data_IF_104478535249
#
_entry.id   IF_104478535249
#
_cell.length_a   1.000
_cell.length_b   1.000
_cell.length_c   1.000
_cell.angle_alpha   90.00
_cell.angle_beta   90.00
_cell.angle_gamma   90.00
#
_symmetry.space_group_name_H-M   'P 1'
#
loop_
_entity.id
_entity.type
_entity.pdbx_description
1 polymer ?
#
# COMPACT_ATOMS: atom_id res chain seq x y z
N UNK A 1 -22.11 3.73 6.52
CA UNK A 1 -21.79 4.64 7.51
C UNK A 1 -23.30 4.18 8.58
N UNK A 2 -22.39 4.52 10.12
CA UNK A 2 -23.16 4.34 11.11
C UNK A 2 -22.79 5.07 12.41
N UNK A 3 -23.97 5.55 13.61
CA UNK A 3 -23.71 6.61 14.47
C UNK A 3 -23.05 5.42 15.53
N UNK A 4 -21.86 6.14 15.95
CA UNK A 4 -21.19 5.32 17.46
C UNK A 4 -21.54 6.55 18.62
N UNK A 5 -21.25 5.89 20.15
CA UNK A 5 -21.30 6.40 21.17
C UNK A 5 -20.13 6.20 21.67
N UNK A 6 -19.79 7.04 23.08
CA UNK A 6 -18.91 7.19 23.83
C UNK A 6 -18.37 6.10 23.86
N UNK A 7 -19.18 4.90 24.59
CA UNK A 7 -19.15 3.35 24.90
C UNK A 7 -18.24 2.84 23.87
N UNK A 8 -18.80 2.97 22.69
CA UNK A 8 -18.43 2.15 20.92
C UNK A 8 -16.49 2.71 21.09
N UNK A 9 -16.67 3.99 20.84
CA UNK A 9 -15.50 5.07 21.09
C UNK A 9 -14.58 4.11 22.10
N UNK A 10 -14.87 4.15 23.61
CA UNK A 10 -14.07 3.69 24.21
C UNK A 10 -13.68 2.12 24.08
N UNK A 11 -14.07 1.36 23.62
CA UNK A 11 -13.80 -0.29 23.41
C UNK A 11 -12.75 -0.11 22.45
N UNK A 12 -12.56 1.12 21.46
CA UNK A 12 -12.03 1.05 20.52
C UNK A 12 -10.56 1.66 20.43
N UNK A 13 -10.39 2.76 21.12
CA UNK A 13 -9.47 2.94 21.58
C UNK A 13 -8.55 2.62 22.67
N UNK A 14 -9.09 1.85 23.74
CA UNK A 14 -7.74 0.63 24.74
C UNK A 14 -8.32 -0.89 24.70
N UNK A 15 -8.01 -1.27 22.67
CA UNK A 15 -7.49 -2.56 22.44
C UNK A 15 -6.46 -2.28 21.53
N UNK A 16 -5.83 -3.96 21.62
CA UNK A 16 -5.09 -4.28 20.76
C UNK A 16 -5.55 -4.54 19.50
N UNK A 17 -5.12 -4.57 18.23
CA UNK A 17 -5.91 -4.40 17.44
C UNK A 17 -5.16 -5.88 16.21
N UNK A 18 -5.84 -6.51 15.55
CA UNK A 18 -5.58 -7.70 14.73
C UNK A 18 -5.80 -7.13 13.58
N UNK A 19 -4.76 -7.14 12.72
CA UNK A 19 -5.19 -6.60 10.88
C UNK A 19 -5.00 -7.87 10.31
N UNK A 20 -5.48 -7.39 8.94
CA UNK A 20 -5.66 -8.44 8.29
C UNK A 20 -4.15 -8.59 7.15
N UNK A 21 -3.86 -9.45 6.97
CA UNK A 21 -2.20 -9.75 6.25
C UNK A 21 -2.59 -10.78 4.88
N UNK A 22 -4.04 -10.67 4.85
CA UNK A 22 -4.19 -11.65 3.30
C UNK A 22 -5.45 -10.99 2.41
N UNK A 23 -5.15 -10.51 1.27
CA UNK A 23 -6.04 -9.81 0.56
C UNK A 23 -7.37 -10.31 0.23
N UNK A 24 -8.27 -9.79 0.42
CA UNK A 24 -9.44 -9.97 -0.24
C UNK A 24 -9.92 -11.69 1.10
N UNK A 25 -9.81 -11.13 2.53
CA UNK A 25 -10.05 -12.22 3.11
C UNK A 25 -11.68 -12.47 3.39
N UNK A 26 -11.86 -13.63 3.35
CA UNK A 26 -13.33 -13.57 3.74
C UNK A 26 -13.69 -13.44 5.07
N UNK A 27 -14.50 -12.87 5.64
CA UNK A 27 -14.71 -12.68 6.97
C UNK A 27 -16.44 -12.91 7.14
N UNK A 28 -16.29 -13.87 8.55
CA UNK A 28 -18.04 -14.94 8.49
C UNK A 28 -18.17 -14.21 9.93
N UNK A 29 -19.62 -14.50 10.21
CA UNK A 29 -20.04 -14.28 11.69
C UNK A 29 -19.92 -16.00 12.39
N UNK A 30 -20.62 -15.51 13.62
CA UNK A 30 -20.40 -16.95 14.58
C UNK A 30 -20.71 -18.27 13.96
N UNK A 31 -21.92 -18.09 12.98
CA UNK A 31 -22.90 -18.80 12.13
C UNK A 31 -22.50 -19.00 11.66
N UNK A 32 -21.18 -18.86 10.63
CA UNK A 32 -20.14 -19.03 9.58
C UNK A 32 -20.83 -18.54 8.13
N UNK A 33 -22.26 -17.62 8.70
CA UNK A 33 -22.64 -16.94 7.30
C UNK A 33 -21.76 -15.40 7.06
N UNK A 34 -21.36 -15.57 5.33
CA UNK A 34 -20.54 -14.74 5.03
C UNK A 34 -20.63 -13.48 5.34
N UNK A 35 -20.14 -12.42 5.63
CA UNK A 35 -20.27 -10.98 5.89
C UNK A 35 -19.66 -10.34 4.93
N UNK A 36 -18.27 -9.64 4.64
CA UNK A 36 -17.45 -8.77 3.67
C UNK A 36 -16.23 -9.75 3.47
N UNK A 37 -15.79 -9.05 2.41
CA UNK A 37 -14.28 -9.33 2.01
C UNK A 37 -13.75 -8.35 2.86
N UNK A 38 -12.24 -8.25 3.85
CA UNK A 38 -11.79 -7.54 4.21
C UNK A 38 -10.23 -7.61 3.37
N UNK A 39 -9.93 -6.33 3.32
CA UNK A 39 -8.60 -5.76 2.66
C UNK A 39 -7.39 -6.10 3.32
N UNK A 40 -6.16 -6.35 2.79
CA UNK A 40 -4.53 -5.90 3.74
C UNK A 40 -5.01 -4.61 4.75
N UNK A 41 -4.29 -4.54 5.48
CA UNK A 41 -4.45 -3.30 6.60
C UNK A 41 -5.67 -3.05 7.67
N UNK A 42 -7.07 -3.71 6.79
CA UNK A 42 -7.89 -4.01 7.88
C UNK A 42 -7.82 -3.93 9.43
N UNK A 43 -8.18 -3.46 10.00
CA UNK A 43 -8.06 -3.69 11.59
C UNK A 43 -9.26 -3.68 12.20
N UNK A 44 -9.33 -4.53 13.03
CA UNK A 44 -10.61 -5.12 14.55
C UNK A 44 -9.71 -5.10 15.80
N UNK A 45 -10.39 -4.16 16.41
CA UNK A 45 -10.23 -4.41 18.01
C UNK A 45 -10.34 -6.03 18.35
N UNK A 46 -9.37 -6.49 19.25
CA UNK A 46 -8.80 -7.91 19.86
C UNK A 46 -10.11 -8.00 21.11
N UNK A 47 -11.27 -9.07 21.12
CA UNK A 47 -11.64 -9.23 22.32
C UNK A 47 -10.86 -10.54 22.85
N UNK A 48 -10.58 -11.62 22.21
CA UNK A 48 -9.75 -12.30 23.10
C UNK A 48 -8.91 -12.76 21.49
N UNK A 49 -7.84 -13.68 22.35
CA UNK A 49 -6.68 -13.92 21.69
C UNK A 49 -6.13 -15.42 21.93
N UNK A 50 -7.06 -16.50 20.99
CA UNK A 50 -6.90 -18.04 20.87
C UNK A 50 -5.79 -19.01 20.36
N UNK A 51 -5.49 -19.84 20.32
CA UNK A 51 -3.96 -20.45 19.82
C UNK A 51 -4.33 -19.94 18.31
N UNK A 52 -5.48 -20.41 17.44
CA UNK A 52 -5.26 -20.78 16.30
C UNK A 52 -6.11 -19.60 15.35
N UNK A 53 -6.89 -17.85 16.70
CA UNK A 53 -7.55 -17.16 16.32
C UNK A 53 -7.30 -16.36 17.52
N UNK A 54 -8.06 -14.77 16.18
CA UNK A 54 -8.86 -14.05 16.97
C UNK A 54 -9.70 -13.68 17.46
N UNK A 55 -10.75 -13.57 18.89
CA UNK A 55 -11.90 -13.61 18.24
C UNK A 55 -11.94 -11.30 18.64
N UNK A 56 -12.38 -10.72 17.49
CA UNK A 56 -12.12 -9.27 17.38
C UNK A 56 -13.98 -9.11 17.27
N UNK A 57 -13.86 -7.71 17.14
CA UNK A 57 -14.95 -6.68 17.09
C UNK A 57 -15.41 -6.35 15.43
N UNK A 58 -16.14 -6.42 14.92
CA UNK A 58 -16.73 -5.90 13.66
C UNK A 58 -17.93 -4.96 14.00
N UNK A 59 -18.24 -4.08 13.18
CA UNK A 59 -19.50 -3.48 13.36
C UNK A 59 -20.61 -3.76 12.12
N UNK A 60 -21.89 -4.03 12.76
CA UNK A 60 -23.05 -3.92 11.71
C UNK A 60 -23.93 -2.48 11.89
N UNK A 61 -24.58 -2.22 10.62
CA UNK A 61 -25.56 -1.18 11.03
C UNK A 61 -26.97 -1.46 11.69
N UNK A 62 -27.50 -1.13 12.73
CA UNK A 62 -28.78 -1.16 12.88
C UNK A 62 -29.90 -0.35 11.98
N UNK A 63 -31.46 -0.88 12.65
CA UNK A 63 -32.47 0.03 12.16
C UNK A 63 -32.34 1.07 11.72
N UNK A 64 -31.93 1.97 13.43
CA UNK A 64 -31.58 3.47 13.85
C UNK A 64 -30.27 4.10 12.87
N UNK A 65 -29.52 2.83 11.93
CA UNK A 65 -27.79 3.75 11.86
C UNK A 65 -27.13 3.80 13.00
N UNK A 66 -27.70 2.89 13.68
CA UNK A 66 -26.37 3.24 14.89
C UNK A 66 -25.54 1.64 14.87
N UNK A 67 -23.98 1.69 14.80
CA UNK A 67 -22.91 1.06 15.09
C UNK A 67 -23.35 0.01 16.31
N UNK A 68 -23.56 -1.17 15.73
CA UNK A 68 -23.52 -2.16 16.43
C UNK A 68 -22.40 -3.41 16.59
N UNK A 69 -21.71 -3.28 17.77
CA UNK A 69 -20.30 -4.67 17.50
C UNK A 69 -20.96 -6.13 17.81
N UNK A 70 -20.38 -7.00 17.22
CA UNK A 70 -20.10 -8.19 16.17
C UNK A 70 -19.09 -8.63 17.06
N UNK A 71 -19.13 -9.80 17.91
CA UNK A 71 -18.00 -10.24 17.52
C UNK A 71 -17.32 -11.51 16.92
N UNK A 72 -16.57 -11.98 16.00
CA UNK A 72 -16.19 -12.70 14.68
C UNK A 72 -14.91 -13.21 14.93
N UNK A 73 -14.70 -14.02 14.47
CA UNK A 73 -13.79 -15.31 14.20
C UNK A 73 -12.92 -14.71 13.24
N UNK A 74 -11.49 -14.48 13.31
CA UNK A 74 -11.09 -14.46 12.27
C UNK A 74 -9.51 -15.21 12.42
N UNK A 75 -8.43 -16.23 11.60
CA UNK A 75 -7.99 -17.20 11.56
C UNK A 75 -6.54 -16.34 11.56
N UNK A 76 -5.20 -17.11 12.62
CA UNK A 76 -4.68 -16.14 12.60
C UNK A 76 -3.39 -16.67 11.66
N UNK A 77 -3.96 -17.03 10.89
CA UNK A 77 -3.20 -17.62 8.89
C UNK A 77 -3.40 -16.17 8.33
N UNK A 78 -4.39 -15.44 8.03
CA UNK A 78 -4.99 -14.38 7.68
C UNK A 78 -4.99 -13.12 8.26
N UNK A 79 -4.83 -13.22 9.28
CA UNK A 79 -4.55 -12.27 10.42
C UNK A 79 -3.20 -12.19 11.20
N UNK A 80 -3.01 -11.08 11.42
CA UNK A 80 -2.02 -10.88 13.11
C UNK A 80 -2.08 -9.99 13.57
N UNK A 81 -1.67 -9.81 15.01
CA UNK A 81 -1.28 -8.90 15.74
C UNK A 81 -0.83 -7.63 15.44
N UNK A 82 -1.28 -6.60 15.60
CA UNK A 82 -0.83 -5.07 14.99
C UNK A 82 -0.29 -4.48 16.41
N UNK A 83 1.09 -3.75 15.99
CA UNK A 83 2.17 -3.38 14.89
C UNK A 83 2.96 -5.16 14.89
N UNK A 84 2.64 -5.16 13.43
CA UNK A 84 3.31 -6.72 13.14
C UNK A 84 5.14 -6.45 13.10
N UNK A 85 6.01 -7.07 13.45
CA UNK A 85 7.22 -7.04 13.31
C UNK A 85 7.99 -6.87 12.24
N UNK A 86 8.48 -4.99 11.50
CA UNK A 86 8.99 -5.12 10.12
C UNK A 86 10.41 -6.13 9.81
N UNK A 87 10.44 -7.38 9.95
CA UNK A 87 10.88 -8.22 9.32
C UNK A 87 10.76 -8.27 7.99
N UNK A 88 12.20 -9.52 7.48
CA UNK A 88 12.20 -10.05 5.95
C UNK A 88 10.63 -10.87 5.83
N UNK A 89 10.50 -11.63 6.63
CA UNK A 89 9.58 -12.72 6.50
C UNK A 89 8.02 -12.03 6.29
N UNK A 90 7.78 -11.47 7.22
CA UNK A 90 6.54 -10.04 7.30
C UNK A 90 6.07 -9.68 6.03
N UNK A 91 7.58 -9.03 5.83
CA UNK A 91 7.29 -8.21 4.27
C UNK A 91 7.25 -9.06 3.33
N UNK A 92 7.94 -10.12 2.75
CA UNK A 92 7.75 -11.14 1.66
C UNK A 92 6.19 -11.42 1.76
N UNK A 93 5.82 -11.62 2.59
CA UNK A 93 3.97 -12.14 2.66
C UNK A 93 3.41 -11.78 2.99
N UNK A 94 2.89 -10.26 3.38
CA UNK A 94 2.54 -9.19 2.76
C UNK A 94 2.38 -8.48 1.62
N UNK A 95 4.00 -8.26 1.30
CA UNK A 95 4.11 -7.54 -0.41
C UNK A 95 3.59 -8.66 -1.17
N UNK A 96 3.62 -9.77 -1.22
CA UNK A 96 2.76 -10.93 -2.20
C UNK A 96 1.79 -10.70 -2.65
N UNK A 97 0.74 -10.12 -1.62
CA UNK A 97 -0.51 -10.38 -1.72
C UNK A 97 -1.32 -8.83 -1.98
N UNK A 98 -0.11 -8.09 -2.67
CA UNK A 98 -0.55 -6.86 -3.90
C UNK A 98 -0.54 -7.27 -4.54
N UNK A 99 0.29 -8.09 -5.36
CA UNK A 99 0.94 -8.33 -6.52
C UNK A 99 0.00 -8.66 -7.63
N UNK A 100 0.18 -8.53 -8.88
CA UNK A 100 -1.30 -8.34 -10.03
C UNK A 100 -2.61 -7.79 -9.21
N UNK A 101 -2.61 -7.48 -8.31
CA UNK A 101 -4.46 -6.41 -8.31
C UNK A 101 -4.60 -5.59 -9.04
N UNK A 102 -5.18 -5.36 -9.52
CA UNK A 102 -5.63 -4.38 -10.82
C UNK A 102 -5.75 -3.24 -10.27
N UNK A 103 -5.20 -1.68 -11.25
CA UNK A 103 -5.05 -0.74 -10.69
C UNK A 103 -6.57 -0.06 -10.23
N UNK A 104 -7.27 0.37 -9.21
CA UNK A 104 -8.40 1.50 -8.75
C UNK A 104 -8.32 2.85 -8.48
N UNK A 105 -8.50 3.64 -9.61
CA UNK A 105 -8.54 4.72 -9.57
C UNK A 105 -8.89 5.27 -8.21
N UNK A 106 -8.55 5.74 -7.14
CA UNK A 106 -9.38 6.43 -6.08
C UNK A 106 -10.00 5.14 -5.25
N UNK A 107 -9.84 3.90 -5.27
CA UNK A 107 -10.03 2.75 -4.91
C UNK A 107 -11.40 2.04 -5.45
N UNK A 108 -11.69 2.53 -6.72
CA UNK A 108 -12.41 2.00 -7.68
C UNK A 108 -12.86 0.52 -7.47
N UNK A 109 -13.97 -0.24 -7.51
CA UNK A 109 -14.08 -1.59 -7.37
C UNK A 109 -12.98 -2.06 -6.36
N UNK A 110 -12.82 -1.47 -5.20
CA UNK A 110 -12.66 -2.05 -3.92
C UNK A 110 -10.77 -2.00 -4.19
N UNK A 111 -10.08 -2.06 -5.41
CA UNK A 111 -9.05 -2.21 -6.07
C UNK A 111 -7.84 -0.58 -5.31
N UNK A 112 -6.71 -1.51 -5.26
CA UNK A 112 -6.25 0.54 -4.94
C UNK A 112 -4.93 0.76 -6.09
N UNK A 113 -5.16 2.19 -5.50
CA UNK A 113 -4.73 3.23 -6.50
C UNK A 113 -3.16 2.66 -6.28
N UNK A 114 -1.74 3.66 -6.61
CA UNK A 114 -0.76 3.44 -5.93
C UNK A 114 -0.28 4.28 -4.56
N UNK A 115 -1.46 5.23 -4.29
CA UNK A 115 -1.24 6.16 -2.61
C UNK A 115 -1.67 5.00 -1.76
N UNK A 116 -3.10 4.33 -2.01
CA UNK A 116 -3.50 3.50 -1.69
C UNK A 116 -2.79 1.66 -1.03
N UNK A 117 -2.20 1.40 -1.73
CA UNK A 117 -1.02 0.16 -2.11
C UNK A 117 -0.08 0.52 -1.30
N UNK A 118 0.98 1.11 -0.88
CA UNK A 118 1.91 1.74 -0.03
C UNK A 118 1.46 2.30 1.21
N UNK A 119 0.26 3.00 1.56
CA UNK A 119 -0.69 3.40 3.15
C UNK A 119 -0.66 1.46 3.46
N UNK A 120 -1.56 0.92 2.73
CA UNK A 120 -2.00 -0.32 3.39
C UNK A 120 -0.56 -1.62 3.05
N UNK A 121 0.21 -0.91 2.31
CA UNK A 121 1.57 -2.19 2.73
C UNK A 121 2.33 -1.46 4.19
N UNK A 122 2.22 -0.29 4.65
CA UNK A 122 2.89 -0.27 6.17
C UNK A 122 1.97 0.04 7.08
N UNK A 123 0.81 0.30 6.76
CA UNK A 123 -0.57 0.07 8.18
C UNK A 123 -0.02 -1.25 9.04
N UNK A 124 0.39 -2.55 8.81
CA UNK A 124 0.34 -3.80 9.16
C UNK A 124 1.35 -3.54 10.55
N UNK A 125 2.06 -2.93 9.84
CA UNK A 125 3.63 -2.34 10.64
C UNK A 125 3.59 -1.40 11.81
N UNK A 126 2.52 -0.58 11.57
CA UNK A 126 1.71 0.18 12.46
C UNK A 126 2.54 1.85 11.64
N UNK A 127 2.89 1.83 11.13
CA UNK A 127 3.20 3.21 10.30
C UNK A 127 1.88 3.56 9.32
N UNK A 128 1.67 5.05 10.07
CA UNK A 128 0.61 5.62 9.31
C UNK A 128 1.28 6.13 8.49
N UNK A 129 0.30 6.32 6.67
CA UNK A 129 0.38 7.15 5.84
C UNK A 129 -0.59 7.79 5.44
N UNK A 130 -0.40 9.15 4.88
CA UNK A 130 -1.80 10.06 4.47
C UNK A 130 -1.94 9.40 3.31
N UNK A 131 -3.46 9.73 2.56
CA UNK A 131 -3.62 8.79 1.43
C UNK A 131 -3.35 9.43 -0.08
N UNK A 132 -2.93 10.23 0.00
CA UNK A 132 -2.11 11.19 -1.77
C UNK A 132 -0.77 11.40 -1.50
N UNK A 133 -0.47 10.88 -2.47
CA UNK A 133 1.38 10.34 -3.20
C UNK A 133 2.06 11.60 -2.45
N UNK A 134 1.58 12.82 -3.24
CA UNK A 134 2.38 14.27 -2.85
C UNK A 134 2.61 14.22 -0.65
N UNK A 135 1.42 13.80 0.05
CA UNK A 135 1.15 13.93 1.46
C UNK A 135 2.24 12.69 1.80
N UNK A 136 2.23 11.66 1.33
CA UNK A 136 3.25 10.57 1.40
C UNK A 136 4.38 10.94 1.55
N UNK A 137 5.00 11.39 0.27
CA UNK A 137 6.51 12.03 0.04
C UNK A 137 7.02 12.98 0.68
N UNK A 138 6.22 13.87 1.10
CA UNK A 138 6.09 14.68 2.50
C UNK A 138 6.44 14.35 3.72
N UNK A 139 5.54 12.89 4.11
CA UNK A 139 5.06 13.02 5.81
C UNK A 139 6.27 12.50 6.41
N UNK A 140 7.22 11.72 6.46
CA UNK A 140 8.69 11.70 7.03
C UNK A 140 9.82 12.54 6.09
N UNK A 141 10.85 11.87 6.50
CA UNK A 141 12.35 12.82 5.83
C UNK A 141 12.60 12.45 4.43
N UNK A 142 11.80 13.79 3.75
CA UNK A 142 11.91 14.06 1.98
C UNK A 142 13.36 13.98 1.44
N UNK A 143 13.72 13.72 0.77
CA UNK A 143 14.97 13.94 -0.31
C UNK A 143 14.82 14.35 -1.49
N UNK A 144 15.10 15.71 -1.68
CA UNK A 144 15.10 16.16 -2.97
C UNK A 144 16.03 15.46 -3.95
N UNK A 145 15.63 14.49 -5.07
CA UNK A 145 16.49 14.46 -6.30
C UNK A 145 16.47 15.11 -7.40
N UNK A 146 15.39 15.49 -7.51
CA UNK A 146 14.86 16.40 -9.16
C UNK A 146 15.77 17.07 -10.05
N UNK A 147 16.77 17.41 -9.01
CA UNK A 147 18.09 18.13 -10.08
C UNK A 147 19.15 17.31 -10.48
N UNK A 148 19.13 16.40 -9.96
CA UNK A 148 19.93 15.05 -10.14
C UNK A 148 20.30 14.74 -11.92
N UNK A 149 20.87 14.32 -11.98
CA UNK A 149 21.02 13.16 -13.28
C UNK A 149 20.73 12.02 -13.15
N UNK A 150 19.97 11.29 -14.27
CA UNK A 150 19.37 9.68 -14.40
C UNK A 150 20.62 8.85 -13.31
N UNK A 151 21.32 8.84 -13.62
CA UNK A 151 22.13 7.63 -13.11
C UNK A 151 23.14 8.47 -12.14
N UNK A 152 22.40 9.07 -11.45
CA UNK A 152 23.39 10.15 -10.25
C UNK A 152 21.62 9.99 -8.95
N UNK A 153 20.94 10.07 -9.54
CA UNK A 153 19.90 9.68 -8.91
C UNK A 153 19.56 8.23 -8.54
N UNK A 154 19.91 6.88 -9.50
CA UNK A 154 20.23 5.74 -9.19
C UNK A 154 20.98 5.58 -8.26
N UNK A 155 22.49 5.89 -8.27
CA UNK A 155 23.25 5.70 -7.40
C UNK A 155 23.07 6.23 -5.98
N UNK A 156 22.04 7.33 -5.92
CA UNK A 156 22.00 8.49 -4.69
C UNK A 156 20.81 7.36 -4.26
N UNK A 157 19.97 6.60 -4.61
CA UNK A 157 18.58 5.66 -3.79
C UNK A 157 19.23 4.46 -3.34
N UNK A 158 20.70 3.81 -4.42
CA UNK A 158 21.07 2.27 -4.08
C UNK A 158 22.14 2.75 -2.93
N UNK A 159 22.55 4.15 -2.61
CA UNK A 159 23.78 4.28 -1.49
C UNK A 159 23.13 4.42 0.13
N UNK A 160 21.37 5.42 -0.55
CA UNK A 160 21.25 6.26 0.98
C UNK A 160 19.72 5.51 0.80
N UNK A 161 18.78 5.00 0.35
CA UNK A 161 17.36 4.19 0.36
C UNK A 161 17.56 2.71 1.29
N UNK A 162 16.51 2.80 1.76
CA UNK A 162 16.36 1.35 2.99
C UNK A 162 14.91 0.78 1.79
N UNK A 163 15.60 -0.61 1.51
CA UNK A 163 14.16 -1.32 0.67
C UNK A 163 13.55 -1.48 1.92
N UNK A 164 12.06 -1.47 1.33
CA UNK A 164 10.72 -1.49 2.18
C UNK A 164 10.40 -0.75 3.33
N UNK A 165 11.27 0.35 3.73
CA UNK A 165 11.39 1.71 4.31
C UNK A 165 11.59 2.48 3.74
N UNK A 166 11.35 2.96 2.31
CA UNK A 166 11.75 4.34 1.26
C UNK A 166 10.42 4.21 0.36
N UNK A 167 9.80 5.43 0.19
CA UNK A 167 8.96 5.53 -0.87
C UNK A 167 9.75 6.09 -1.97
N UNK A 168 9.64 5.95 -3.46
CA UNK A 168 9.94 6.92 -4.12
C UNK A 168 8.69 7.55 -4.99
N UNK A 169 8.99 9.34 -5.34
CA UNK A 169 8.01 10.03 -5.42
C UNK A 169 8.47 10.67 -6.96
N UNK A 170 7.17 10.51 -7.39
CA UNK A 170 6.74 11.71 -9.27
C UNK A 170 5.68 12.47 -8.72
N UNK A 171 5.91 13.46 -9.24
CA UNK A 171 4.06 13.65 -9.63
C UNK A 171 3.13 12.93 -9.79
N UNK A 172 2.23 12.78 -9.10
CA UNK A 172 1.11 12.17 -9.34
C UNK A 172 1.43 10.35 -9.07
N UNK A 173 2.26 10.05 -8.89
CA UNK A 173 2.77 8.89 -8.48
C UNK A 173 3.49 8.38 -7.38
N UNK A 174 3.55 7.24 -6.89
CA UNK A 174 3.82 7.03 -5.36
C UNK A 174 4.30 5.19 -5.78
N UNK A 175 5.76 4.99 -5.32
CA UNK A 175 6.51 3.44 -5.25
C UNK A 175 6.94 3.01 -3.89
N UNK A 176 6.88 1.75 -3.53
CA UNK A 176 7.42 1.60 -2.53
C UNK A 176 9.04 1.10 -3.09
N UNK A 177 10.02 1.34 -2.49
CA UNK A 177 11.12 1.08 -3.12
C UNK A 177 12.00 -0.50 -2.55
N UNK A 178 12.17 -0.77 -2.84
CA UNK A 178 12.50 -2.99 -2.91
C UNK A 178 13.72 -2.99 -2.65
N UNK A 179 14.94 -2.85 -3.03
CA UNK A 179 16.32 -2.38 -3.57
C UNK A 179 16.40 -2.71 -5.31
N UNK A 180 17.45 -3.57 -5.05
CA UNK A 180 18.33 -2.97 -6.50
C UNK A 180 18.61 -4.20 -7.34
N UNK A 181 19.17 -4.74 -8.52
CA UNK A 181 19.83 -5.75 -8.99
C UNK A 181 20.24 -5.44 -9.92
N UNK A 182 21.54 -5.96 -10.55
CA UNK A 182 22.46 -5.03 -11.81
C UNK A 182 22.96 -3.87 -11.32
N UNK A 183 22.91 -2.87 -10.71
CA UNK A 183 22.40 -1.56 -10.57
C UNK A 183 21.70 -0.78 -10.58
N UNK A 184 20.44 -1.34 -10.86
CA UNK A 184 19.48 -0.99 -11.20
C UNK A 184 18.16 -0.58 -10.19
N UNK A 185 17.67 0.43 -10.06
CA UNK A 185 16.46 0.69 -8.82
C UNK A 185 15.48 -0.19 -8.66
N UNK A 186 14.41 -0.96 -8.22
CA UNK A 186 13.18 -1.63 -8.26
C UNK A 186 12.61 -0.89 -7.22
N UNK A 187 11.23 -1.09 -8.15
CA UNK A 187 10.18 -0.65 -6.79
C UNK A 187 8.96 -1.46 -7.21
N UNK A 188 7.80 -1.43 -6.60
CA UNK A 188 6.80 -2.12 -6.08
C UNK A 188 6.06 -1.07 -6.29
N UNK A 189 4.80 -0.95 -6.91
CA UNK A 189 3.94 0.01 -7.11
C UNK A 189 2.59 -0.37 -7.93
N UNK A 190 1.36 0.03 -7.88
CA UNK A 190 -0.10 -0.21 -8.68
C UNK A 190 0.10 1.11 -9.44
N UNK A 191 0.17 0.81 -10.92
CA UNK A 191 0.50 1.69 -11.90
C UNK A 191 -0.95 1.73 -13.16
N UNK A 192 -1.14 2.91 -13.54
CA UNK A 192 -2.26 2.81 -14.65
C UNK A 192 -1.40 2.54 -15.85
N UNK A 193 -0.15 3.43 -16.44
CA UNK A 193 0.33 3.00 -17.68
C UNK A 193 1.28 4.26 -17.51
N UNK A 194 2.24 3.52 -18.77
CA UNK A 194 3.30 4.54 -19.49
C UNK A 194 2.81 5.93 -19.94
N UNK A 195 3.35 6.94 -20.47
CA UNK A 195 2.91 8.20 -21.49
C UNK A 195 3.04 7.74 -22.63
N UNK A 196 2.69 7.62 -23.75
CA UNK A 196 2.89 7.40 -25.33
C UNK A 196 2.96 8.25 -25.89
N UNK A 197 3.49 8.52 -26.97
CA UNK A 197 3.44 9.40 -28.64
C UNK A 197 2.87 8.63 -29.21
N UNK A 198 2.27 9.20 -30.18
CA UNK A 198 1.53 8.45 -31.30
C UNK A 198 2.55 8.80 -32.42
N UNK A 199 2.54 8.01 -33.83
CA UNK A 199 3.36 8.42 -34.86
C UNK A 199 3.74 10.02 -35.30
N UNK A 200 2.78 10.84 -35.13
CA UNK A 200 2.85 12.52 -35.21
C UNK A 200 3.72 13.00 -34.35
N UNK A 201 3.92 12.54 -32.87
CA UNK A 201 4.66 13.23 -32.01
C UNK A 201 3.84 13.29 -31.33
N UNK A 202 2.28 13.07 -31.30
CA UNK A 202 1.61 13.64 -30.16
C UNK A 202 1.42 13.34 -29.01
N UNK A 203 1.49 13.76 -27.69
CA UNK A 203 1.86 13.03 -25.96
C UNK A 203 0.23 12.55 -25.58
N UNK A 204 -0.17 11.54 -25.68
CA UNK A 204 -1.79 11.84 -25.48
C UNK A 204 -2.09 9.78 -24.63
N UNK A 205 -1.09 9.25 -25.58
CA UNK A 205 -2.02 7.36 -25.41
C UNK A 205 -1.06 6.91 -24.22
N UNK A 206 -1.28 5.98 -24.26
CA UNK A 206 -0.83 4.91 -22.94
C UNK A 206 -0.37 3.83 -22.94
N UNK A 207 0.69 3.18 -23.09
CA UNK A 207 1.25 1.87 -22.68
C UNK A 207 0.28 1.51 -20.71
N UNK A 208 -1.02 0.56 -21.42
CA UNK A 208 -1.51 -0.04 -19.77
C UNK A 208 -0.61 -0.93 -19.55
N UNK A 209 -0.55 -1.01 -18.33
CA UNK A 209 0.09 -1.77 -16.93
C UNK A 209 -1.36 -2.39 -15.99
N UNK A 210 -1.50 -1.37 -15.80
CA UNK A 210 -3.08 -1.74 -14.88
C UNK A 210 -3.21 -2.75 -13.68
N UNK A 211 -2.17 -2.96 -13.46
CA UNK A 211 -1.80 -3.45 -11.86
C UNK A 211 -0.68 -2.82 -11.13
N UNK A 212 -0.40 -3.71 -9.83
CA UNK A 212 0.34 -4.11 -8.92
C UNK A 212 1.24 -4.93 -9.78
N UNK A 213 2.74 -3.84 -10.02
CA UNK A 213 4.10 -4.80 -10.44
C UNK A 213 4.65 -4.35 -9.69
N UNK A 214 5.63 -5.19 -9.97
CA UNK A 214 7.78 -4.87 -9.37
C UNK A 214 8.21 -4.66 -11.01
N UNK A 215 8.85 -3.39 -10.91
CA UNK A 215 9.56 -2.80 -11.96
C UNK A 215 11.01 -1.92 -11.60
N UNK A 216 11.54 -1.87 -12.79
CA UNK A 216 13.08 -0.70 -12.20
C UNK A 216 12.09 0.65 -12.55
N UNK A 217 12.92 1.59 -12.31
CA UNK A 217 12.98 3.17 -12.41
C UNK A 217 13.09 3.30 -14.12
N UNK A 218 13.53 2.49 -14.71
CA UNK A 218 13.66 2.68 -16.39
C UNK A 218 12.40 1.95 -17.05
N UNK A 219 11.57 1.61 -16.26
CA UNK A 219 9.79 0.80 -17.21
C UNK A 219 9.78 2.12 -18.41
N UNK A 220 9.51 0.85 -19.27
CA UNK A 220 9.12 1.56 -20.80
C UNK A 220 10.76 1.96 -21.32
N UNK A 221 11.61 1.61 -20.91
CA UNK A 221 12.89 1.41 -22.13
C UNK A 221 12.77 0.67 -23.40
N UNK A 222 13.52 0.97 -24.20
CA UNK A 222 13.29 0.02 -25.64
C UNK A 222 11.72 -0.24 -26.03
N UNK A 223 10.72 0.41 -25.66
CA UNK A 223 9.17 0.36 -26.15
C UNK A 223 8.88 1.18 -27.29
N UNK A 224 8.53 0.81 -28.04
CA UNK A 224 8.08 1.82 -29.32
C UNK A 224 7.01 2.58 -28.74
N UNK A 225 6.87 4.03 -29.12
CA UNK A 225 6.10 4.76 -28.76
C UNK A 225 6.67 5.45 -27.44
N UNK A 226 7.37 5.23 -26.69
CA UNK A 226 7.90 5.53 -25.30
C UNK A 226 9.09 6.52 -25.40
N UNK A 227 9.63 7.89 -25.00
CA UNK A 227 10.36 8.39 -25.50
C UNK A 227 10.98 8.27 -23.85
N UNK A 228 12.54 8.67 -23.72
CA UNK A 228 13.43 9.17 -22.61
C UNK A 228 12.85 9.82 -21.90
N UNK A 229 12.41 10.82 -21.89
CA UNK A 229 11.69 12.28 -21.14
C UNK A 229 10.04 10.90 -20.20
N UNK A 230 9.74 9.86 -21.17
CA UNK A 230 8.67 9.97 -20.57
C UNK A 230 9.37 8.25 -19.13
N UNK A 231 10.29 7.70 -19.13
CA UNK A 231 10.44 6.94 -18.08
C UNK A 231 10.55 7.49 -16.95
N UNK A 232 10.94 6.23 -15.97
CA UNK A 232 9.93 7.07 -14.38
C UNK A 232 11.45 7.48 -14.38
N UNK A 233 12.39 7.36 -14.08
CA UNK A 233 13.72 7.78 -13.67
C UNK A 233 14.07 9.06 -13.91
N UNK A 234 13.59 9.21 -15.09
CA UNK A 234 13.44 10.92 -15.33
C UNK A 234 12.46 11.78 -14.86
N UNK A 235 11.71 11.15 -14.11
CA UNK A 235 10.41 12.09 -13.48
C UNK A 235 10.67 11.81 -12.06
N UNK A 236 11.46 11.01 -11.35
CA UNK A 236 11.80 11.01 -10.13
C UNK A 236 12.00 12.13 -9.07
N UNK A 237 11.11 13.07 -8.52
CA UNK A 237 11.13 14.23 -7.47
C UNK A 237 12.33 14.20 -6.23
N UNK A 238 11.89 12.76 -5.69
CA UNK A 238 12.71 12.56 -4.98
C UNK A 238 12.41 11.16 -3.82
N UNK A 239 12.85 10.85 -2.89
CA UNK A 239 12.62 9.60 -2.21
C UNK A 239 12.15 10.36 -0.98
N UNK A 240 11.35 9.40 0.15
CA UNK A 240 11.06 9.58 1.68
C UNK A 240 11.23 8.78 2.05
N UNK A 241 11.73 8.65 3.57
CA UNK A 241 12.23 7.51 4.32
C UNK A 241 11.38 7.56 5.52
N UNK A 242 10.99 6.20 5.50
CA UNK A 242 9.62 6.07 6.07
C UNK A 242 9.70 5.04 7.72
N UNK A 243 11.12 4.48 7.43
CA UNK A 243 10.96 4.02 8.49
C UNK A 243 12.01 4.40 9.65
N UNK A 244 11.92 5.63 9.42
CA UNK A 244 13.57 5.94 10.25
C UNK A 244 12.88 7.22 11.87
N UNK A 245 11.64 6.47 12.37
CA UNK A 245 11.14 7.41 13.44
C UNK A 245 10.63 6.25 14.56
N UNK A 246 11.46 5.65 15.37
CA UNK A 246 11.59 5.06 16.41
C UNK A 246 12.29 5.36 17.44
#
# INVERSE_FOLDING_TARGET
MAYVDSDFVEKFKNTEFATIIKDNAPIYNQADNFLYYAKVATSFPIVDELPSHYLVYTATKDENANAVLRVVKIDKNISAKKPIRLNRENITKISKEFLGEKYGWGGSFMNRDCSAMTRDFFSPFGIWLPRHSSSQAHYSKYIDLSKMAKSEKERYIIEHAKPFETTIYMKGHIMLYIGYVDNRVYAMHNMWGIRTKDDSGKIGGRKIVGQTVVSSLHLGEGLDGIEESALFINKIFGISLVGVEK
#
